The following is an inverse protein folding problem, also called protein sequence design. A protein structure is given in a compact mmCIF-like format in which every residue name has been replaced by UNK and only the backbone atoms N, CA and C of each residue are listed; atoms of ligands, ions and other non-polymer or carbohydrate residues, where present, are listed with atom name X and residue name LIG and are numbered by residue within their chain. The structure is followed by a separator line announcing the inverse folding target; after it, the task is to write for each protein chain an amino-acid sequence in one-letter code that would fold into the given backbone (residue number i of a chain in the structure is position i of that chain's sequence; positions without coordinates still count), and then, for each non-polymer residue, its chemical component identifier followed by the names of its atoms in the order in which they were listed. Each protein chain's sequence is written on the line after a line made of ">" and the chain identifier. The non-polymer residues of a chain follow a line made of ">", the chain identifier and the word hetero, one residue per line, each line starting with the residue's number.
data_IF_162030074657
#
_entry.id   IF_162030074657
#
_cell.length_a   1.000
_cell.length_b   1.000
_cell.length_c   1.000
_cell.angle_alpha   90.00
_cell.angle_beta   90.00
_cell.angle_gamma   90.00
#
_symmetry.space_group_name_H-M   'P 1'
#
loop_
_entity.id
_entity.type
_entity.pdbx_description
1 polymer ?
#
# COMPACT_ATOMS: atom_id res chain seq x y z
N UNK A 1 -16.33 -3.06 71.34
CA UNK A 1 -15.96 -4.96 71.17
C UNK A 1 -15.83 -5.08 69.89
N UNK A 2 -14.69 -6.12 70.08
CA UNK A 2 -13.29 -6.20 69.44
C UNK A 2 -13.93 -7.45 68.49
N UNK A 3 -14.20 -7.51 67.12
CA UNK A 3 -14.32 -8.24 66.11
C UNK A 3 -13.51 -9.36 65.76
N UNK A 4 -13.43 -10.01 66.90
CA UNK A 4 -12.84 -11.23 66.46
C UNK A 4 -13.36 -11.96 65.15
N UNK A 5 -12.49 -12.36 64.10
CA UNK A 5 -13.09 -13.50 62.64
C UNK A 5 -13.35 -14.31 63.08
N UNK A 6 -14.58 -15.08 63.08
CA UNK A 6 -15.13 -16.49 63.09
C UNK A 6 -14.17 -17.53 62.65
N UNK A 7 -13.84 -18.41 62.29
CA UNK A 7 -13.69 -19.64 60.85
C UNK A 7 -14.71 -19.81 59.83
N UNK A 8 -14.68 -19.94 58.88
CA UNK A 8 -15.42 -20.36 57.90
C UNK A 8 -16.15 -21.51 58.09
N UNK A 9 -17.52 -21.01 58.81
CA UNK A 9 -18.27 -22.41 58.92
C UNK A 9 -18.67 -23.04 57.46
N UNK A 10 -19.29 -24.32 57.53
CA UNK A 10 -19.84 -25.30 56.55
C UNK A 10 -21.21 -24.50 55.73
N UNK A 11 -21.93 -23.63 56.60
CA UNK A 11 -23.03 -23.05 56.18
C UNK A 11 -22.68 -21.65 55.82
N UNK A 12 -21.98 -21.63 55.72
CA UNK A 12 -20.77 -19.83 55.28
C UNK A 12 -20.56 -20.58 53.82
N UNK A 13 -19.94 -21.86 53.72
CA UNK A 13 -19.59 -22.24 51.84
C UNK A 13 -20.92 -22.72 50.98
N UNK A 14 -22.36 -23.02 52.05
CA UNK A 14 -22.93 -23.37 51.24
C UNK A 14 -24.11 -22.19 50.60
N UNK A 15 -23.94 -21.29 51.86
CA UNK A 15 -24.64 -19.68 51.60
C UNK A 15 -23.91 -18.87 50.27
N UNK A 16 -22.45 -19.08 50.41
CA UNK A 16 -21.68 -18.66 49.20
C UNK A 16 -21.38 -19.41 48.02
N UNK A 17 -22.03 -21.00 47.63
CA UNK A 17 -22.53 -21.59 46.60
C UNK A 17 -23.91 -21.07 46.23
N UNK A 18 -24.90 -20.47 47.30
CA UNK A 18 -26.04 -20.37 46.65
C UNK A 18 -25.99 -18.80 45.76
N UNK A 19 -25.43 -18.16 46.48
CA UNK A 19 -25.05 -16.79 45.85
C UNK A 19 -24.31 -16.81 44.49
N UNK A 20 -23.76 -18.04 44.65
CA UNK A 20 -22.41 -17.71 43.05
C UNK A 20 -23.69 -18.43 42.17
N UNK A 21 -24.56 -19.31 42.48
CA UNK A 21 -25.60 -20.03 41.67
C UNK A 21 -26.63 -19.12 40.77
N UNK A 22 -26.96 -18.11 41.70
CA UNK A 22 -27.78 -17.16 41.40
C UNK A 22 -27.39 -16.34 40.45
N UNK A 23 -25.56 -15.43 40.81
CA UNK A 23 -25.21 -14.46 40.05
C UNK A 23 -24.89 -15.15 38.71
N UNK A 24 -24.27 -16.45 38.75
CA UNK A 24 -24.31 -17.10 37.31
C UNK A 24 -25.28 -17.49 36.43
N UNK A 25 -26.91 -16.94 37.58
CA UNK A 25 -27.99 -17.27 36.05
C UNK A 25 -28.06 -15.94 35.70
N UNK A 26 -27.99 -14.85 36.30
CA UNK A 26 -27.80 -13.28 35.92
C UNK A 26 -26.61 -13.07 34.76
N UNK A 27 -25.51 -13.89 34.97
CA UNK A 27 -24.69 -13.62 33.56
C UNK A 27 -24.95 -14.30 32.21
N UNK A 28 -24.64 -13.54 31.29
CA UNK A 28 -25.22 -14.42 30.30
C UNK A 28 -24.33 -15.29 29.55
N UNK A 29 -24.68 -15.94 27.94
CA UNK A 29 -23.91 -16.28 27.49
C UNK A 29 -22.92 -15.84 26.48
N UNK A 30 -21.87 -16.26 25.86
CA UNK A 30 -21.18 -15.29 24.87
C UNK A 30 -20.89 -16.98 23.35
N UNK A 31 -21.51 -15.82 22.56
CA UNK A 31 -21.22 -16.45 21.21
C UNK A 31 -20.00 -15.71 20.78
N UNK A 32 -18.66 -16.94 20.48
CA UNK A 32 -17.59 -16.74 20.09
C UNK A 32 -17.54 -16.87 18.22
N UNK A 33 -16.35 -16.21 18.12
CA UNK A 33 -16.45 -16.19 16.68
C UNK A 33 -16.07 -17.52 15.92
N UNK A 34 -15.67 -18.28 16.55
CA UNK A 34 -15.62 -19.76 16.58
C UNK A 34 -17.01 -20.66 16.23
N UNK A 35 -18.25 -20.13 16.42
CA UNK A 35 -19.58 -20.88 16.60
C UNK A 35 -20.00 -21.38 17.85
N UNK A 36 -19.04 -21.46 18.88
CA UNK A 36 -19.44 -22.10 20.06
C UNK A 36 -20.06 -21.35 21.25
N UNK A 37 -20.92 -21.65 22.11
CA UNK A 37 -21.33 -20.76 23.09
C UNK A 37 -20.59 -21.40 24.50
N UNK A 38 -20.38 -20.13 25.28
CA UNK A 38 -19.65 -20.10 26.55
C UNK A 38 -20.37 -19.41 27.32
N UNK A 39 -19.96 -19.89 28.61
CA UNK A 39 -20.18 -19.31 29.99
C UNK A 39 -19.35 -17.84 29.72
N UNK A 40 -20.00 -16.73 30.33
CA UNK A 40 -19.65 -15.43 30.56
C UNK A 40 -18.88 -15.58 31.83
N UNK A 41 -16.96 -14.94 31.77
CA UNK A 41 -16.63 -14.82 32.15
C UNK A 41 -15.60 -13.36 32.66
N UNK A 42 -15.75 -13.02 33.74
CA UNK A 42 -15.55 -11.44 33.94
C UNK A 42 -13.90 -11.39 33.64
N UNK A 43 -12.81 -12.56 34.26
CA UNK A 43 -11.35 -12.49 34.25
C UNK A 43 -10.95 -12.22 33.00
N UNK A 44 -11.93 -12.53 31.78
CA UNK A 44 -11.55 -12.25 30.25
C UNK A 44 -11.47 -10.91 29.87
N UNK A 45 -12.29 -10.02 30.64
CA UNK A 45 -11.90 -8.84 30.86
C UNK A 45 -11.03 -7.43 31.41
N UNK A 46 -10.87 -8.02 32.52
CA UNK A 46 -9.45 -7.54 33.25
C UNK A 46 -8.62 -8.10 32.73
N UNK A 47 -8.11 -9.03 31.85
CA UNK A 47 -7.23 -9.75 31.67
C UNK A 47 -6.80 -9.23 30.43
N UNK A 48 -7.49 -8.53 29.64
CA UNK A 48 -7.69 -8.08 27.96
C UNK A 48 -7.44 -6.65 28.57
N UNK A 49 -7.77 -5.88 29.31
CA UNK A 49 -7.59 -4.58 29.78
C UNK A 49 -5.96 -4.65 30.24
N UNK A 50 -5.30 -5.17 31.02
CA UNK A 50 -4.51 -4.95 31.58
C UNK A 50 -3.40 -5.58 30.22
N UNK A 51 -3.36 -6.16 29.33
CA UNK A 51 -3.07 -6.90 28.64
C UNK A 51 -2.60 -5.94 27.21
N UNK A 52 -3.81 -5.45 26.89
CA UNK A 52 -3.88 -4.28 25.36
C UNK A 52 -3.99 -3.02 25.54
N UNK A 53 -4.17 -2.32 27.15
CA UNK A 53 -4.31 -0.95 27.62
C UNK A 53 -2.85 -0.48 28.30
N UNK A 54 -2.48 -1.83 29.24
CA UNK A 54 -1.52 -1.30 30.03
C UNK A 54 -1.97 -0.72 31.36
N UNK A 55 -3.15 -0.71 31.84
CA UNK A 55 -3.93 -0.78 33.23
C UNK A 55 -3.60 -1.63 34.00
N UNK A 56 -3.18 -0.73 35.19
CA UNK A 56 -3.42 -1.24 36.62
C UNK A 56 -4.08 -2.36 37.09
N UNK A 57 -3.95 -3.06 37.92
CA UNK A 57 -4.60 -4.40 38.08
C UNK A 57 -5.94 -3.68 38.87
N UNK A 58 -5.86 -2.71 39.33
CA UNK A 58 -6.88 -2.09 40.70
C UNK A 58 -7.90 -1.58 39.51
N UNK A 59 -7.59 -0.94 38.62
CA UNK A 59 -8.28 0.15 37.23
C UNK A 59 -9.29 -0.68 36.74
N UNK A 60 -7.94 -1.83 36.24
CA UNK A 60 -8.93 -2.84 35.51
C UNK A 60 -10.34 -3.71 36.39
N UNK A 61 -9.58 -4.10 37.18
CA UNK A 61 -10.80 -4.65 38.16
C UNK A 61 -11.89 -3.88 38.48
N UNK A 62 -12.09 -2.66 39.12
CA UNK A 62 -12.71 -1.73 38.75
C UNK A 62 -13.38 -1.07 38.05
N UNK A 63 -12.85 -1.33 36.55
CA UNK A 63 -13.62 -1.19 35.08
C UNK A 63 -14.51 -2.38 34.76
N UNK A 64 -13.63 -3.84 35.14
CA UNK A 64 -14.68 -4.78 34.85
C UNK A 64 -15.73 -4.87 35.81
N UNK A 65 -15.72 -4.84 37.23
CA UNK A 65 -16.82 -4.44 37.69
C UNK A 65 -18.17 -3.89 37.43
N UNK A 66 -17.67 -2.57 36.49
CA UNK A 66 -18.77 -1.70 36.12
C UNK A 66 -19.31 -2.49 35.06
N UNK A 67 -18.44 -3.44 34.02
CA UNK A 67 -19.13 -3.90 32.85
C UNK A 67 -19.69 -5.30 33.58
N UNK A 68 -19.63 -5.91 34.40
CA UNK A 68 -20.28 -6.52 34.70
C UNK A 68 -21.49 -6.29 35.75
N UNK A 69 -21.69 -5.38 36.30
CA UNK A 69 -23.11 -4.30 36.73
C UNK A 69 -23.98 -4.15 35.55
N UNK A 70 -23.50 -3.62 34.24
CA UNK A 70 -24.26 -2.95 33.46
C UNK A 70 -24.58 -4.30 32.33
N UNK A 71 -23.61 -4.74 32.23
CA UNK A 71 -24.24 -6.28 31.95
C UNK A 71 -25.44 -7.02 32.69
N UNK A 72 -25.36 -7.48 33.48
CA UNK A 72 -26.41 -7.79 34.50
C UNK A 72 -27.48 -7.07 34.28
N UNK A 73 -27.56 -5.74 34.55
CA UNK A 73 -28.65 -4.30 34.65
C UNK A 73 -29.59 -4.47 33.04
N UNK A 74 -28.78 -5.05 32.06
CA UNK A 74 -29.29 -4.88 30.64
C UNK A 74 -29.80 -5.70 30.55
N UNK A 75 -30.19 -7.06 31.18
CA UNK A 75 -30.86 -8.22 30.84
C UNK A 75 -30.56 -8.44 29.50
N UNK A 76 -29.53 -8.71 28.76
CA UNK A 76 -29.30 -8.81 27.51
C UNK A 76 -28.83 -10.87 28.08
N UNK A 77 -29.44 -11.63 27.21
CA UNK A 77 -29.23 -12.83 27.42
C UNK A 77 -28.26 -13.38 26.52
N UNK A 78 -27.40 -12.94 25.51
CA UNK A 78 -26.80 -13.56 24.74
C UNK A 78 -25.33 -12.26 24.05
N UNK A 79 -24.34 -11.65 24.47
CA UNK A 79 -23.09 -11.33 24.10
C UNK A 79 -22.09 -12.42 22.70
N UNK A 80 -21.33 -11.33 22.18
CA UNK A 80 -20.32 -11.60 21.42
C UNK A 80 -19.80 -10.52 21.95
N UNK A 81 -17.94 -11.15 21.98
CA UNK A 81 -17.14 -10.33 21.95
C UNK A 81 -17.13 -8.36 21.39
N UNK A 82 -17.57 -8.43 20.44
CA UNK A 82 -17.88 -7.07 19.78
C UNK A 82 -18.69 -6.40 21.17
N UNK A 83 -19.50 -6.92 21.27
CA UNK A 83 -20.63 -6.28 22.11
C UNK A 83 -20.25 -5.81 23.58
N UNK A 84 -19.05 -7.05 23.63
CA UNK A 84 -18.54 -6.62 25.29
C UNK A 84 -17.57 -5.86 25.11
N UNK A 85 -16.76 -5.97 24.16
CA UNK A 85 -15.54 -4.79 24.25
C UNK A 85 -16.58 -3.14 23.69
N UNK A 86 -17.30 -3.06 23.41
CA UNK A 86 -18.51 -2.05 23.11
C UNK A 86 -18.82 -1.29 24.25
N UNK A 87 -19.12 -2.28 25.19
CA UNK A 87 -19.72 -1.94 27.17
C UNK A 87 -18.90 -1.17 27.50
N UNK A 88 -17.22 -2.26 27.52
CA UNK A 88 -15.83 -2.00 28.07
C UNK A 88 -15.50 -0.49 27.37
N UNK A 89 -15.36 -0.16 26.52
CA UNK A 89 -15.00 0.71 25.81
C UNK A 89 -15.87 2.59 26.07
N UNK A 90 -17.56 2.00 26.06
CA UNK A 90 -18.32 3.11 26.86
C UNK A 90 -17.67 3.39 28.24
N UNK A 91 -17.67 2.43 29.17
CA UNK A 91 -17.26 2.24 30.82
C UNK A 91 -15.85 3.54 30.78
N UNK A 92 -14.67 2.86 29.79
CA UNK A 92 -13.86 3.35 29.90
C UNK A 92 -13.43 4.91 29.77
N UNK A 93 -14.93 5.20 28.79
CA UNK A 93 -15.13 6.88 28.58
C UNK A 93 -15.81 7.92 29.69
N UNK A 94 -16.71 6.83 30.42
CA UNK A 94 -17.36 7.45 31.60
C UNK A 94 -16.42 7.78 32.39
N UNK A 95 -15.55 6.60 33.05
CA UNK A 95 -14.34 7.04 33.60
C UNK A 95 -13.26 7.36 33.37
N UNK A 96 -13.38 8.70 32.45
CA UNK A 96 -12.05 9.43 31.79
C UNK A 96 -10.68 8.56 32.06
N UNK A 97 -10.57 7.29 31.22
CA UNK A 97 -9.86 6.67 30.19
C UNK A 97 -9.89 6.57 28.84
N UNK A 98 -9.61 7.89 28.51
CA UNK A 98 -9.69 8.36 26.66
C UNK A 98 -8.42 7.39 26.49
N UNK A 99 -7.41 7.59 26.35
CA UNK A 99 -6.10 6.86 26.34
C UNK A 99 -6.30 5.46 25.78
N UNK A 100 -6.76 4.57 27.46
CA UNK A 100 -7.16 3.25 27.66
C UNK A 100 -8.23 2.93 26.31
N UNK A 101 -9.34 3.77 26.26
CA UNK A 101 -10.49 3.77 25.55
C UNK A 101 -9.60 3.85 23.99
N UNK A 102 -9.02 4.36 23.66
CA UNK A 102 -8.14 4.55 22.30
C UNK A 102 -7.90 3.09 21.96
N UNK A 103 -6.86 2.92 22.79
CA UNK A 103 -5.98 1.37 23.08
C UNK A 103 -7.23 0.16 22.76
N UNK A 104 -8.05 0.23 23.62
CA UNK A 104 -8.86 -1.04 23.48
C UNK A 104 -9.93 -1.00 22.48
N UNK A 105 -10.58 -0.02 21.92
CA UNK A 105 -11.01 -0.03 20.17
C UNK A 105 -10.36 -0.87 19.58
N UNK A 106 -11.95 -1.29 18.92
CA UNK A 106 -11.83 -2.29 17.55
C UNK A 106 -11.87 -0.95 16.58
N UNK A 107 -10.93 -1.45 15.43
CA UNK A 107 -11.20 -0.78 13.93
C UNK A 107 -12.09 -1.85 13.48
N UNK A 108 -12.70 -1.30 12.50
CA UNK A 108 -13.95 -1.88 11.44
C UNK A 108 -14.75 -1.18 10.89
N UNK A 109 -15.61 -1.53 10.11
CA UNK A 109 -16.88 -0.79 9.43
C UNK A 109 -17.82 -1.62 9.54
N UNK A 110 -19.48 -0.40 9.78
CA UNK A 110 -20.63 -0.49 10.04
C UNK A 110 -20.83 -1.44 8.88
N UNK A 111 -21.84 -2.14 8.65
CA UNK A 111 -22.32 -3.15 7.78
C UNK A 111 -22.89 -1.85 6.76
N UNK A 112 -23.92 -1.31 6.87
CA UNK A 112 -24.20 -0.20 5.94
C UNK A 112 -23.35 0.04 5.35
N UNK A 113 -22.15 0.66 5.81
CA UNK A 113 -20.93 1.28 5.05
C UNK A 113 -20.27 0.10 4.08
N UNK A 114 -19.92 -1.06 4.48
CA UNK A 114 -19.68 -1.91 3.84
C UNK A 114 -20.34 -2.31 2.60
N UNK A 115 -22.04 -2.43 2.69
CA UNK A 115 -22.47 -2.48 1.60
C UNK A 115 -22.63 -1.00 0.54
N UNK A 116 -22.62 -0.32 1.20
CA UNK A 116 -22.65 1.02 0.39
C UNK A 116 -21.60 0.88 -0.81
N UNK A 117 -19.63 0.09 -0.04
CA UNK A 117 -18.97 0.42 -1.03
C UNK A 117 -19.52 -0.79 -2.09
N UNK A 118 -20.03 -1.84 -1.95
CA UNK A 118 -20.65 -2.92 -2.60
C UNK A 118 -21.68 -2.10 -3.89
N UNK A 119 -22.72 -1.52 -3.31
CA UNK A 119 -23.53 -0.80 -3.88
C UNK A 119 -22.82 0.22 -5.40
N UNK A 120 -22.15 1.25 -4.33
CA UNK A 120 -22.40 2.30 -5.00
C UNK A 120 -20.41 2.60 -5.33
N UNK A 121 -19.47 1.68 -4.99
CA UNK A 121 -17.97 2.02 -5.07
C UNK A 121 -17.67 3.24 -4.29
N UNK A 122 -16.58 3.60 -4.69
CA UNK A 122 -15.74 5.02 -3.66
C UNK A 122 -15.55 5.77 -4.80
N UNK A 123 -15.56 7.00 -4.90
CA UNK A 123 -14.77 7.85 -5.94
C UNK A 123 -14.03 9.29 -5.02
N UNK A 124 -13.28 8.29 -5.39
CA UNK A 124 -11.80 8.98 -4.70
C UNK A 124 -10.44 9.07 -5.71
N UNK A 125 -10.66 8.05 -6.27
CA UNK A 125 -9.38 7.88 -7.34
C UNK A 125 -9.68 7.70 -8.30
N UNK A 126 -9.65 8.97 -9.32
CA UNK A 126 -10.48 8.57 -11.09
C UNK A 126 -9.85 7.67 -11.74
N UNK A 127 -8.17 7.27 -11.25
CA UNK A 127 -7.52 5.91 -12.16
C UNK A 127 -8.02 4.14 -11.49
N UNK A 128 -9.13 4.32 -10.39
CA UNK A 128 -9.72 3.12 -9.88
C UNK A 128 -11.06 2.81 -10.47
N UNK A 129 -11.07 1.64 -11.12
CA UNK A 129 -12.31 1.60 -11.16
C UNK A 129 -13.35 0.34 -10.02
N UNK A 130 -14.79 0.48 -10.33
CA UNK A 130 -15.35 -0.69 -9.38
C UNK A 130 -15.04 -1.81 -9.60
N UNK A 131 -14.68 -2.76 -9.02
CA UNK A 131 -14.38 -4.34 -9.41
C UNK A 131 -14.11 -4.71 -7.89
N UNK A 132 -14.23 -6.09 -8.19
CA UNK A 132 -14.08 -6.86 -6.94
C UNK A 132 -12.55 -6.65 -5.97
N UNK A 133 -11.34 -6.00 -6.73
CA UNK A 133 -10.54 -5.22 -5.87
C UNK A 133 -10.63 -4.44 -5.26
N UNK A 134 -10.78 -3.46 -5.94
CA UNK A 134 -11.32 -2.27 -5.53
C UNK A 134 -11.91 -2.06 -4.32
N UNK A 135 -13.00 -3.17 -4.14
CA UNK A 135 -13.96 -3.08 -3.04
C UNK A 135 -13.06 -3.51 -1.82
N UNK A 136 -12.47 -4.50 -1.92
CA UNK A 136 -11.46 -5.10 -1.19
C UNK A 136 -10.30 -4.17 -0.53
N UNK A 137 -10.29 -3.60 -1.53
CA UNK A 137 -9.49 -2.60 -1.17
C UNK A 137 -9.48 -1.38 -0.38
N UNK A 138 -10.57 -1.21 -0.76
CA UNK A 138 -11.52 0.66 -0.16
C UNK A 138 -11.82 -0.28 1.11
N UNK A 139 -12.14 -0.95 1.89
CA UNK A 139 -12.77 -1.68 2.71
C UNK A 139 -11.21 -1.85 3.72
N UNK A 140 -10.12 -2.29 2.90
CA UNK A 140 -8.88 -2.64 3.77
C UNK A 140 -8.83 -1.12 4.17
N UNK A 141 -8.44 -0.11 3.48
CA UNK A 141 -7.95 1.46 3.48
C UNK A 141 -8.89 2.29 4.37
N UNK A 142 -10.06 2.13 4.65
CA UNK A 142 -10.57 2.49 5.63
C UNK A 142 -9.71 1.87 6.96
N UNK A 143 -9.79 0.73 7.70
CA UNK A 143 -9.49 0.15 8.30
C UNK A 143 -7.81 0.47 8.74
N UNK A 144 -7.23 0.74 7.99
CA UNK A 144 -5.92 1.38 7.85
C UNK A 144 -5.81 2.37 8.32
N UNK A 145 -6.50 3.07 7.48
CA UNK A 145 -7.06 4.66 7.97
C UNK A 145 -7.45 5.03 9.51
N UNK A 146 -7.72 3.89 9.97
CA UNK A 146 -8.25 4.32 11.41
C UNK A 146 -7.48 3.82 12.44
N UNK A 147 -5.96 3.01 12.15
CA UNK A 147 -4.89 2.20 12.68
C UNK A 147 -4.69 3.44 12.80
N UNK A 148 -3.69 4.02 11.56
CA UNK A 148 -2.97 4.73 11.20
C UNK A 148 -3.26 6.32 12.84
N UNK A 149 -4.62 6.91 12.45
CA UNK A 149 -5.34 7.64 13.63
C UNK A 149 -5.20 7.40 14.81
N UNK A 150 -5.58 6.14 15.45
CA UNK A 150 -5.23 5.57 16.59
C UNK A 150 -4.04 5.02 17.26
N UNK A 151 -3.42 4.76 16.45
CA UNK A 151 -2.13 3.86 17.23
C UNK A 151 -0.85 4.62 16.72
N UNK A 152 -0.47 4.94 15.35
CA UNK A 152 0.65 5.61 14.68
C UNK A 152 1.00 7.20 15.29
N UNK A 153 -0.41 7.91 14.59
CA UNK A 153 -0.34 9.35 14.60
C UNK A 153 -0.65 9.65 16.55
N UNK A 154 0.00 10.84 16.88
CA UNK A 154 -0.56 11.01 17.85
C UNK A 154 -1.75 12.09 17.97
N UNK A 155 -2.24 12.52 19.40
CA UNK A 155 -3.83 13.09 19.22
C UNK A 155 -3.72 14.11 18.26
N UNK A 156 -2.75 15.07 18.51
CA UNK A 156 -2.74 16.84 17.99
C UNK A 156 -2.86 16.46 16.52
N UNK A 157 -1.80 15.26 16.13
CA UNK A 157 -1.42 15.50 14.35
C UNK A 157 -2.82 14.52 13.78
N UNK A 158 -3.29 13.62 14.65
CA UNK A 158 -4.71 13.39 14.14
C UNK A 158 -6.12 14.20 13.88
N UNK A 159 -5.98 15.07 14.92
CA UNK A 159 -6.54 16.14 15.01
C UNK A 159 -6.65 17.02 14.05
N UNK A 160 -5.69 17.57 13.60
CA UNK A 160 -4.98 18.41 12.97
C UNK A 160 -5.58 17.96 11.45
N UNK A 161 -4.94 16.29 10.90
CA UNK A 161 -5.70 15.59 9.75
C UNK A 161 -6.88 15.77 9.48
N UNK A 162 -7.63 15.27 10.61
CA UNK A 162 -9.47 15.33 10.15
C UNK A 162 -10.03 16.70 10.45
N UNK A 163 -9.02 17.45 10.77
CA UNK A 163 -10.14 18.63 10.96
C UNK A 163 -9.35 19.55 9.46
N UNK A 164 -8.31 19.06 8.43
CA UNK A 164 -7.69 20.05 7.40
C UNK A 164 -6.95 20.81 7.98
N UNK A 165 -6.41 20.94 8.81
CA UNK A 165 -5.06 21.94 9.08
C UNK A 165 -3.82 20.96 8.85
N UNK A 166 -4.08 20.06 8.33
CA UNK A 166 -3.09 19.45 7.49
C UNK A 166 -3.38 18.44 6.68
N UNK A 167 -3.01 17.27 5.79
CA UNK A 167 -3.28 16.58 5.00
C UNK A 167 -2.26 15.55 5.05
N UNK A 168 -2.48 14.39 5.75
CA UNK A 168 -1.34 13.31 5.65
C UNK A 168 -1.45 12.45 4.56
N UNK A 169 -0.57 12.35 3.28
CA UNK A 169 -0.78 11.62 1.62
C UNK A 169 -0.86 10.29 2.03
N UNK A 170 -1.44 9.48 1.73
CA UNK A 170 -1.84 8.11 1.41
C UNK A 170 -1.82 7.97 3.22
N UNK A 171 -2.53 8.09 3.76
CA UNK A 171 -2.35 7.68 5.54
C UNK A 171 -2.69 6.28 5.61
N UNK A 172 -3.27 5.67 4.96
CA UNK A 172 -3.88 4.31 4.62
C UNK A 172 -3.12 3.40 4.75
N UNK A 173 -1.87 4.41 4.56
CA UNK A 173 -0.55 2.86 4.21
C UNK A 173 0.71 3.43 5.49
N UNK A 174 0.20 4.33 5.92
CA UNK A 174 1.68 5.03 7.12
C UNK A 174 2.04 4.05 7.63
N UNK A 175 1.12 3.12 7.82
CA UNK A 175 1.92 2.15 8.98
C UNK A 175 2.94 1.19 8.12
N UNK A 176 2.99 1.05 6.89
CA UNK A 176 3.77 -0.14 5.62
C UNK A 176 4.17 -0.09 4.54
N UNK A 177 4.05 1.12 4.01
CA UNK A 177 4.55 1.66 2.94
C UNK A 177 5.35 2.99 2.49
N UNK A 178 6.37 2.98 2.29
CA UNK A 178 6.49 4.37 1.58
C UNK A 178 5.99 4.82 0.39
N UNK A 179 6.69 6.25 -0.27
CA UNK A 179 5.69 6.97 -0.90
C UNK A 179 6.20 6.29 -2.70
N UNK A 180 6.93 7.53 -2.92
CA UNK A 180 7.52 7.07 -4.47
C UNK A 180 9.00 6.65 -4.31
N UNK A 181 9.05 6.15 -5.47
CA UNK A 181 10.82 5.68 -6.11
C UNK A 181 10.82 5.12 -7.57
N UNK A 182 12.14 6.15 -7.83
CA UNK A 182 12.53 5.99 -8.73
C UNK A 182 13.46 4.53 -9.18
N UNK A 183 13.40 3.74 -9.75
CA UNK A 183 14.20 2.62 -9.71
C UNK A 183 15.76 2.76 -10.59
N UNK A 184 16.77 1.99 -10.33
CA UNK A 184 18.02 1.69 -11.21
C UNK A 184 17.57 0.78 -11.99
N UNK A 185 17.43 0.58 -12.88
CA UNK A 185 17.39 -0.66 -14.25
C UNK A 185 18.50 -1.55 -14.31
N UNK A 186 19.70 -1.13 -14.04
CA UNK A 186 20.57 -2.19 -13.94
C UNK A 186 20.20 -3.16 -12.85
N UNK A 187 19.65 -2.89 -11.51
CA UNK A 187 19.04 -3.67 -11.17
C UNK A 187 18.29 -5.28 -10.84
N UNK A 188 17.48 -4.67 -11.91
CA UNK A 188 16.74 -5.75 -12.74
C UNK A 188 17.55 -6.22 -13.77
N UNK A 189 18.50 -6.01 -15.08
CA UNK A 189 18.65 -6.52 -16.13
C UNK A 189 20.36 -6.88 -15.18
N UNK A 190 20.97 -6.91 -13.71
CA UNK A 190 21.98 -7.67 -13.78
C UNK A 190 21.02 -8.82 -13.03
N UNK A 191 20.61 -9.21 -12.17
CA UNK A 191 19.98 -9.60 -11.28
C UNK A 191 18.52 -10.78 -11.74
N UNK A 192 17.48 -10.24 -12.98
CA UNK A 192 15.94 -10.96 -13.49
C UNK A 192 15.45 -10.84 -11.90
N UNK A 193 14.36 -11.56 -11.93
CA UNK A 193 13.27 -11.68 -11.37
C UNK A 193 12.72 -12.85 -10.70
N UNK A 194 12.13 -13.08 -9.52
CA UNK A 194 11.64 -11.79 -8.87
C UNK A 194 12.71 -11.68 -7.51
N UNK A 195 12.73 -10.41 -7.02
CA UNK A 195 13.95 -10.12 -6.09
C UNK A 195 13.66 -10.82 -4.59
N UNK A 196 13.15 -11.88 -4.71
CA UNK A 196 12.91 -12.37 -3.39
C UNK A 196 13.26 -14.34 -3.64
N UNK A 197 14.12 -14.48 -3.00
CA UNK A 197 14.94 -16.20 -2.74
C UNK A 197 13.94 -17.00 -2.44
N UNK A 198 13.43 -16.68 -0.76
CA UNK A 198 12.73 -17.10 0.07
C UNK A 198 11.29 -17.80 -0.43
N UNK A 199 10.75 -17.81 -1.32
CA UNK A 199 9.44 -18.10 -1.87
C UNK A 199 9.61 -18.98 -2.82
N UNK A 200 9.54 -20.43 -2.53
CA UNK A 200 9.96 -21.51 -2.64
C UNK A 200 8.90 -21.83 -4.57
N UNK A 201 7.52 -21.43 -4.03
CA UNK A 201 6.94 -21.50 -4.73
C UNK A 201 6.67 -20.43 -6.38
N UNK A 202 7.43 -19.40 -6.65
CA UNK A 202 7.82 -18.61 -7.36
C UNK A 202 8.90 -19.18 -8.17
N UNK A 203 8.57 -19.14 -9.39
CA UNK A 203 9.94 -19.39 -10.42
C UNK A 203 11.06 -18.01 -10.89
N UNK A 204 11.61 -18.51 -10.77
CA UNK A 204 12.74 -17.13 -10.88
C UNK A 204 13.67 -16.64 -12.48
N UNK A 205 13.58 -15.70 -13.03
CA UNK A 205 14.29 -15.69 -14.08
C UNK A 205 15.26 -15.05 -14.24
N UNK A 206 16.29 -15.55 -14.55
CA UNK A 206 17.80 -14.57 -14.78
C UNK A 206 17.92 -13.66 -15.51
N UNK A 207 19.10 -13.14 -15.31
CA UNK A 207 19.03 -11.35 -16.46
C UNK A 207 18.49 -11.79 -18.00
N UNK A 208 18.01 -10.51 -18.48
CA UNK A 208 17.56 -10.45 -19.82
C UNK A 208 18.47 -11.01 -20.95
N UNK A 209 18.19 -11.51 -21.94
CA UNK A 209 18.92 -12.02 -22.89
C UNK A 209 18.83 -10.99 -24.18
N UNK A 210 17.30 -10.46 -24.29
CA UNK A 210 17.02 -9.82 -25.10
C UNK A 210 16.90 -8.76 -24.95
N UNK A 211 16.24 -7.52 -25.87
CA UNK A 211 15.66 -6.61 -25.85
C UNK A 211 14.18 -6.53 -25.22
N UNK A 212 13.86 -6.84 -25.76
CA UNK A 212 12.48 -7.76 -25.50
C UNK A 212 12.43 -8.58 -23.98
N UNK A 213 12.85 -9.19 -23.44
CA UNK A 213 12.75 -10.08 -22.52
C UNK A 213 13.28 -8.69 -21.18
N UNK A 214 14.47 -7.66 -21.71
CA UNK A 214 14.65 -6.58 -20.84
C UNK A 214 13.34 -5.93 -20.32
N UNK A 215 12.78 -5.30 -21.52
CA UNK A 215 11.59 -4.62 -21.48
C UNK A 215 10.32 -4.98 -20.44
N UNK A 216 10.24 -6.68 -21.01
CA UNK A 216 9.27 -7.05 -20.01
C UNK A 216 9.69 -7.33 -18.66
N UNK A 217 10.88 -7.60 -17.76
CA UNK A 217 11.31 -7.55 -16.70
C UNK A 217 11.46 -6.47 -16.30
N UNK A 218 11.20 -5.19 -17.04
CA UNK A 218 11.57 -3.84 -16.33
C UNK A 218 9.77 -3.52 -15.82
N UNK A 219 8.84 -4.00 -16.70
CA UNK A 219 7.38 -4.07 -16.85
C UNK A 219 6.89 -4.77 -15.65
N UNK A 220 7.72 -6.13 -15.19
CA UNK A 220 6.90 -6.87 -14.52
C UNK A 220 7.17 -6.16 -12.89
N UNK A 221 8.91 -5.80 -12.79
CA UNK A 221 9.06 -4.94 -11.61
C UNK A 221 8.37 -3.79 -11.27
N UNK A 222 7.45 -2.76 -12.04
CA UNK A 222 7.05 -2.12 -11.46
C UNK A 222 6.06 -2.66 -11.25
N UNK A 223 5.36 -3.31 -11.88
CA UNK A 223 3.24 -4.34 -11.38
C UNK A 223 4.33 -4.85 -10.22
N UNK A 224 5.06 -5.50 -9.17
CA UNK A 224 5.66 -6.26 -7.94
C UNK A 224 5.49 -5.26 -7.33
N UNK A 225 6.29 -4.06 -7.20
CA UNK A 225 6.74 -3.17 -6.76
C UNK A 225 5.04 -2.39 -6.27
N UNK A 226 4.62 -2.61 -7.30
CA UNK A 226 3.46 -1.20 -7.00
C UNK A 226 2.54 -1.63 -5.76
N UNK A 227 2.31 -3.24 -5.30
CA UNK A 227 2.01 -3.54 -4.09
C UNK A 227 2.81 -3.44 -2.76
N UNK A 228 4.08 -2.72 -3.05
CA UNK A 228 5.66 -2.47 -1.81
C UNK A 228 4.76 -0.81 -1.50
N UNK A 229 4.79 0.07 -2.67
CA UNK A 229 5.02 1.50 -2.07
C UNK A 229 3.61 2.02 -2.20
N UNK A 230 3.23 3.15 -1.79
CA UNK A 230 2.01 3.43 -1.98
C UNK A 230 1.43 4.94 -3.02
N UNK A 231 2.86 5.18 -3.66
CA UNK A 231 2.80 6.28 -4.72
C UNK A 231 2.89 5.80 -6.10
N UNK A 232 3.69 6.58 -7.01
CA UNK A 232 4.51 6.25 -8.44
C UNK A 232 5.58 6.08 -8.02
N UNK A 233 5.67 4.97 -8.95
CA UNK A 233 7.04 4.22 -9.23
C UNK A 233 7.45 4.18 -10.70
N UNK A 234 8.91 4.49 -11.12
CA UNK A 234 9.46 4.76 -12.78
C UNK A 234 10.90 3.89 -12.48
N UNK A 235 11.47 4.88 -13.57
CA UNK A 235 12.91 4.56 -14.14
C UNK A 235 13.05 5.94 -14.30
N UNK A 236 14.72 6.35 -13.73
CA UNK A 236 15.48 7.11 -14.52
C UNK A 236 16.47 6.98 -15.70
N UNK A 237 16.60 7.38 -16.93
CA UNK A 237 17.11 7.30 -17.61
C UNK A 237 17.29 5.96 -18.50
N UNK A 238 15.90 5.23 -18.84
CA UNK A 238 15.29 4.61 -19.14
C UNK A 238 15.82 4.12 -20.74
N UNK A 239 16.21 5.22 -21.07
CA UNK A 239 16.74 5.22 -22.59
C UNK A 239 18.41 4.70 -23.19
N UNK A 240 19.06 5.29 -21.58
CA UNK A 240 20.49 4.91 -21.44
C UNK A 240 21.18 3.17 -20.81
N UNK A 241 19.93 3.40 -19.98
CA UNK A 241 20.50 1.52 -19.39
C UNK A 241 19.96 0.70 -20.43
N UNK A 242 18.81 0.68 -21.75
CA UNK A 242 18.60 -0.41 -22.48
C UNK A 242 19.42 0.15 -23.50
N UNK A 243 20.03 0.61 -23.98
CA UNK A 243 20.96 1.02 -25.06
C UNK A 243 21.98 -0.27 -25.29
N UNK A 244 22.24 -1.04 -24.80
CA UNK A 244 23.56 -2.06 -24.86
C UNK A 244 22.58 -3.17 -25.13
N UNK A 245 20.93 -2.98 -25.06
CA UNK A 245 20.59 -4.16 -26.06
C UNK A 245 19.96 -4.14 -27.12
N UNK A 246 20.33 -2.77 -27.70
CA UNK A 246 19.64 -2.17 -29.38
C UNK A 246 20.75 -2.41 -30.03
N UNK A 247 21.97 -2.61 -29.82
CA UNK A 247 23.00 -3.10 -30.78
C UNK A 247 22.51 -4.21 -31.62
N UNK A 248 22.59 -4.17 -33.20
CA UNK A 248 22.38 -4.97 -33.66
C UNK A 248 20.94 -5.68 -33.93
N UNK A 249 20.08 -4.87 -33.54
CA UNK A 249 18.84 -4.95 -33.91
C UNK A 249 18.01 -3.70 -34.38
N UNK A 250 17.07 -4.52 -35.57
CA UNK A 250 16.47 -3.84 -36.37
C UNK A 250 15.26 -2.75 -35.73
N UNK A 251 15.40 -1.17 -36.66
CA UNK A 251 14.30 -0.59 -36.04
C UNK A 251 12.84 -0.85 -35.29
N UNK A 252 12.46 -2.12 -36.32
CA UNK A 252 10.90 -2.12 -36.17
C UNK A 252 11.25 -3.22 -34.95
N UNK A 253 12.26 -3.55 -34.21
CA UNK A 253 12.15 -4.67 -33.08
C UNK A 253 12.24 -3.70 -31.57
N UNK A 254 13.09 -2.73 -32.34
CA UNK A 254 13.12 -1.62 -31.26
C UNK A 254 11.86 -1.02 -30.89
N UNK A 255 11.15 -0.20 -32.02
CA UNK A 255 9.64 -0.13 -32.10
C UNK A 255 8.67 -0.96 -31.10
N UNK A 256 8.95 -2.42 -31.50
CA UNK A 256 7.55 -3.26 -30.85
C UNK A 256 8.03 -3.46 -29.55
N UNK A 257 9.65 -3.66 -29.11
CA UNK A 257 9.92 -3.89 -27.70
C UNK A 257 9.47 -2.60 -27.02
N UNK A 258 9.72 -1.53 -27.37
CA UNK A 258 9.48 0.27 -26.49
C UNK A 258 7.55 0.22 -26.43
N UNK A 259 7.15 -0.74 -27.72
CA UNK A 259 5.26 -0.87 -27.34
C UNK A 259 5.15 -2.19 -26.48
N UNK A 260 6.07 -2.93 -26.65
CA UNK A 260 5.52 -3.62 -25.27
C UNK A 260 6.05 -3.84 -24.04
N UNK A 261 6.81 -2.43 -23.84
CA UNK A 261 7.00 -1.95 -22.15
C UNK A 261 6.23 -1.37 -22.18
N UNK A 262 5.49 -0.28 -22.97
CA UNK A 262 3.91 0.68 -22.58
C UNK A 262 3.16 0.05 -22.51
N UNK A 263 2.77 -1.07 -23.33
CA UNK A 263 1.44 -1.88 -23.29
C UNK A 263 1.54 -3.08 -21.85
N UNK A 264 2.51 -3.10 -21.20
CA UNK A 264 2.60 -4.24 -20.39
C UNK A 264 2.68 -3.53 -18.68
N UNK A 265 3.14 -2.11 -18.80
CA UNK A 265 3.18 -1.41 -17.99
C UNK A 265 1.63 -0.34 -17.66
N UNK A 266 0.92 -0.18 -18.86
CA UNK A 266 -0.55 -0.06 -18.50
C UNK A 266 -1.65 -1.27 -18.44
N UNK A 267 -1.04 -2.05 -18.42
CA UNK A 267 -2.17 -3.41 -18.12
C UNK A 267 -1.97 -4.33 -17.14
N UNK A 268 -1.30 -3.73 -16.26
CA UNK A 268 -0.87 -4.61 -14.49
C UNK A 268 -2.25 -4.29 -14.15
N UNK A 269 -3.33 -4.90 -14.11
CA UNK A 269 -4.57 -4.90 -13.72
C UNK A 269 -5.14 -5.58 -12.04
N UNK A 270 -4.16 -6.53 -12.28
CA UNK A 270 -3.57 -7.22 -10.94
C UNK A 270 -3.18 -6.76 -9.83
N UNK A 271 -2.64 -5.78 -10.16
CA UNK A 271 -1.67 -4.92 -9.39
C UNK A 271 -2.73 -3.94 -8.20
N UNK A 272 -2.51 -3.33 -7.22
CA UNK A 272 -3.05 -3.19 -6.09
C UNK A 272 -3.80 -2.56 -6.09
N UNK A 273 -5.69 -2.35 -5.66
CA UNK A 273 -6.34 -2.18 -5.99
C UNK A 273 -7.23 -2.01 -7.07
N UNK A 274 -6.85 -3.23 -7.67
CA UNK A 274 -7.13 -3.11 -9.52
C UNK A 274 -6.95 -1.96 -10.18
N UNK A 275 -6.23 -0.98 -10.24
CA UNK A 275 -5.72 -0.06 -10.95
C UNK A 275 -5.26 0.07 -11.70
N UNK A 276 -4.90 0.47 -12.76
CA UNK A 276 -3.33 0.86 -13.95
C UNK A 276 -2.46 1.49 -12.64
N UNK A 277 -1.05 1.02 -13.11
CA UNK A 277 0.06 1.47 -11.73
C UNK A 277 0.18 3.06 -12.33
N UNK A 278 0.75 3.91 -11.42
CA UNK A 278 1.22 4.82 -11.39
C UNK A 278 2.64 4.93 -11.65
N UNK A 279 2.61 4.89 -12.79
CA UNK A 279 4.54 4.85 -13.54
C UNK A 279 5.01 5.92 -14.23
N UNK A 280 6.31 5.72 -13.99
CA UNK A 280 6.59 7.05 -15.38
C UNK A 280 8.70 6.53 -15.61
N UNK A 281 8.18 7.12 -16.88
CA UNK A 281 9.90 6.53 -17.54
C UNK A 281 10.64 7.89 -17.88
N UNK A 282 11.52 7.73 -17.44
CA UNK A 282 12.73 9.14 -18.13
C UNK A 282 13.32 8.89 -19.13
N UNK A 283 13.37 10.01 -20.39
CA UNK A 283 14.25 9.75 -21.20
C UNK A 283 14.97 10.48 -21.70
N UNK A 284 16.52 10.51 -21.83
CA UNK A 284 17.60 11.17 -22.84
C UNK A 284 17.41 10.87 -24.30
N UNK A 285 18.03 11.78 -25.04
CA UNK A 285 18.22 11.42 -26.81
C UNK A 285 19.61 11.05 -26.64
N UNK A 286 20.54 11.12 -25.58
CA UNK A 286 22.09 11.02 -25.70
C UNK A 286 22.60 9.87 -24.43
N UNK A 287 23.41 9.79 -23.69
CA UNK A 287 23.45 9.16 -23.00
C UNK A 287 24.02 10.63 -21.57
N UNK A 288 24.00 10.55 -20.70
CA UNK A 288 24.07 11.59 -19.86
C UNK A 288 25.89 11.50 -19.32
N UNK A 289 26.73 12.65 -19.05
CA UNK A 289 27.98 12.64 -18.81
C UNK A 289 28.21 11.68 -17.78
N UNK A 290 27.68 11.92 -16.19
CA UNK A 290 27.94 11.22 -15.48
C UNK A 290 27.82 9.33 -16.16
N UNK A 291 27.53 8.79 -17.19
CA UNK A 291 27.14 7.61 -16.96
C UNK A 291 27.78 7.30 -17.95
N UNK A 292 28.48 8.25 -18.43
CA UNK A 292 29.86 7.82 -19.94
C UNK A 292 30.36 6.71 -19.99
N UNK A 293 31.51 6.97 -18.35
CA UNK A 293 32.71 5.93 -17.98
C UNK A 293 31.53 4.64 -17.29
N UNK A 294 30.56 4.69 -17.27
CA UNK A 294 29.53 3.30 -16.82
C UNK A 294 30.04 2.15 -16.83
N UNK A 295 30.72 1.55 -16.82
CA UNK A 295 30.36 -0.17 -17.40
C UNK A 295 28.87 -0.49 -18.16
N UNK A 296 28.47 -1.19 -18.76
CA UNK A 296 27.31 -1.15 -19.13
C UNK A 296 26.98 -2.37 -18.89
N UNK A 297 25.89 -2.59 -18.55
CA UNK A 297 25.02 -3.76 -18.51
C UNK A 297 23.99 -4.20 -19.53
N UNK A 298 24.68 -5.27 -20.57
CA UNK A 298 23.98 -5.64 -21.51
C UNK A 298 23.24 -7.00 -21.12
N UNK A 299 23.14 -7.70 -22.42
CA UNK A 299 22.61 -9.15 -22.70
C UNK A 299 22.72 -9.97 -21.36
N UNK A 300 22.16 -10.47 -20.47
CA UNK A 300 22.70 -11.67 -19.55
C UNK A 300 23.58 -11.26 -18.62
N UNK A 301 23.21 -9.90 -18.36
CA UNK A 301 23.39 -9.07 -17.14
C UNK A 301 24.85 -9.27 -17.34
N UNK A 302 25.57 -9.12 -18.78
CA UNK A 302 27.03 -9.43 -18.86
C UNK A 302 27.61 -7.40 -18.67
N UNK A 303 28.32 -7.40 -17.90
CA UNK A 303 29.26 -5.87 -18.71
C UNK A 303 29.93 -5.90 -19.84
N UNK A 304 29.54 -4.67 -20.67
CA UNK A 304 29.91 -4.57 -22.33
C UNK A 304 30.29 -3.28 -22.11
N UNK A 305 32.04 -3.13 -22.25
CA UNK A 305 31.76 -1.86 -22.63
C UNK A 305 31.77 -0.54 -21.79
N UNK A 306 31.16 0.52 -22.15
CA UNK A 306 30.57 1.60 -21.04
C UNK A 306 29.68 1.88 -21.34
N UNK A 307 28.74 2.82 -20.84
CA UNK A 307 26.86 3.75 -21.45
C UNK A 307 27.82 4.31 -22.42
N UNK A 308 28.57 5.00 -22.34
CA UNK A 308 29.56 6.00 -23.85
C UNK A 308 29.32 5.61 -24.64
N UNK A 309 29.81 4.21 -24.97
CA UNK A 309 29.66 3.55 -26.24
C UNK A 309 28.70 3.04 -27.60
N UNK A 310 27.33 3.80 -26.92
CA UNK A 310 26.01 3.51 -26.90
C UNK A 310 24.92 4.58 -27.26
N UNK A 311 25.73 6.00 -27.80
CA UNK A 311 24.72 6.65 -27.67
C UNK A 311 24.04 7.30 -28.79
N UNK A 312 24.41 6.43 -30.17
CA UNK A 312 23.58 6.14 -31.32
C UNK A 312 22.15 4.97 -30.74
N UNK A 313 22.09 3.88 -30.24
CA UNK A 313 21.05 3.13 -29.42
C UNK A 313 20.35 3.82 -28.92
N UNK A 314 20.60 5.02 -27.52
CA UNK A 314 20.24 5.36 -26.95
C UNK A 314 19.33 6.62 -27.67
N UNK A 315 19.54 6.89 -29.06
CA UNK A 315 18.87 7.70 -29.54
C UNK A 315 18.11 7.50 -30.49
N UNK A 316 18.22 6.11 -31.05
CA UNK A 316 17.50 4.69 -31.60
C UNK A 316 16.22 4.74 -30.66
N UNK A 317 16.45 4.31 -29.39
CA UNK A 317 15.54 3.93 -28.40
C UNK A 317 14.36 5.59 -27.93
N UNK A 318 14.82 6.83 -27.84
CA UNK A 318 14.22 7.56 -27.78
C UNK A 318 13.11 8.18 -28.50
N UNK A 319 13.70 7.77 -29.97
CA UNK A 319 12.99 7.98 -31.03
C UNK A 319 11.77 7.04 -30.94
N UNK A 320 12.22 6.26 -30.89
CA UNK A 320 11.11 4.84 -30.56
C UNK A 320 9.74 4.62 -29.70
N UNK A 321 10.19 5.15 -28.63
CA UNK A 321 9.57 5.75 -27.83
C UNK A 321 8.65 6.62 -28.00
N UNK A 322 9.16 8.09 -28.48
CA UNK A 322 8.13 8.87 -28.67
C UNK A 322 7.42 8.61 -29.70
N UNK A 323 7.73 8.00 -30.92
CA UNK A 323 7.05 7.51 -31.78
C UNK A 323 5.41 6.67 -31.54
N UNK A 324 5.43 5.62 -30.55
CA UNK A 324 4.58 5.14 -29.81
C UNK A 324 3.65 5.93 -28.98
N UNK A 325 4.69 6.72 -28.07
CA UNK A 325 3.50 7.96 -27.37
C UNK A 325 2.70 8.66 -28.71
N UNK A 326 3.38 9.46 -29.41
CA UNK A 326 2.67 9.61 -30.12
C UNK A 326 1.26 9.06 -31.34
N UNK A 327 1.72 7.52 -31.42
CA UNK A 327 0.44 6.71 -31.94
C UNK A 327 -0.53 6.57 -30.99
N UNK A 328 -0.61 6.58 -30.24
CA UNK A 328 -1.31 6.04 -28.96
C UNK A 328 -1.73 4.84 -28.71
N UNK A 329 -2.76 3.90 -28.18
CA UNK A 329 -3.34 3.06 -27.96
C UNK A 329 -3.98 2.63 -29.13
N UNK A 330 -4.63 1.42 -29.02
CA UNK A 330 -5.62 1.45 -30.68
C UNK A 330 -6.39 1.76 -30.66
N UNK A 331 -7.05 2.86 -30.13
CA UNK A 331 -7.89 4.18 -30.52
C UNK A 331 -7.25 5.33 -30.92
N UNK A 332 -6.04 5.26 -30.66
CA UNK A 332 -4.99 6.25 -30.46
C UNK A 332 -5.30 7.40 -29.67
N UNK A 333 -5.79 6.85 -28.53
CA UNK A 333 -6.03 7.71 -26.93
C UNK A 333 -4.52 7.40 -26.65
N UNK A 334 -4.17 8.62 -25.55
CA UNK A 334 -2.84 8.35 -24.60
C UNK A 334 -2.97 7.85 -24.05
N UNK A 335 -1.21 7.74 -23.71
CA UNK A 335 -1.19 6.93 -22.60
C UNK A 335 -0.59 7.93 -21.24
N UNK A 336 -1.65 7.27 -20.18
CA UNK A 336 -1.28 8.33 -19.36
C UNK A 336 -0.09 7.60 -18.15
N UNK A 337 -0.12 6.51 -18.10
CA UNK A 337 1.08 5.50 -17.70
C UNK A 337 2.23 4.68 -18.85
N UNK A 338 3.16 4.21 -18.73
CA UNK A 338 3.99 5.07 -17.89
C UNK A 338 4.27 6.44 -17.86
N UNK A 339 4.35 7.08 -17.42
CA UNK A 339 4.06 9.20 -17.71
C UNK A 339 5.81 9.21 -18.71
N UNK A 340 5.34 9.37 -19.79
CA UNK A 340 6.99 10.19 -20.41
C UNK A 340 7.44 11.35 -19.72
N UNK A 341 8.29 11.27 -19.59
CA UNK A 341 9.41 12.47 -18.73
C UNK A 341 10.81 12.56 -19.70
N UNK A 342 10.74 13.70 -20.60
CA UNK A 342 11.78 14.41 -21.56
C UNK A 342 12.67 14.86 -20.37
N UNK A 343 14.11 15.07 -20.42
CA UNK A 343 14.67 15.62 -19.78
C UNK A 343 15.81 16.72 -21.24
N UNK A 344 15.36 17.80 -20.73
CA UNK A 344 15.75 18.95 -21.36
C UNK A 344 17.23 20.05 -21.33
N UNK A 345 18.47 19.48 -22.10
CA UNK A 345 19.23 20.76 -21.81
C UNK A 345 19.15 21.43 -22.90
N UNK A 346 19.66 23.07 -22.87
CA UNK A 346 19.91 23.87 -23.99
C UNK A 346 20.67 23.26 -25.39
N UNK A 347 22.24 22.36 -24.76
CA UNK A 347 22.95 22.13 -26.16
C UNK A 347 21.80 21.32 -26.42
N UNK A 348 20.67 20.03 -26.32
CA UNK A 348 20.60 18.95 -26.27
C UNK A 348 19.22 19.36 -27.27
N UNK A 349 18.78 20.91 -27.51
CA UNK A 349 17.65 21.19 -28.24
C UNK A 349 18.00 21.15 -29.54
N UNK A 350 19.54 21.74 -29.64
CA UNK A 350 20.06 22.08 -30.80
C UNK A 350 20.74 21.19 -31.47
N UNK A 351 21.37 19.92 -30.92
CA UNK A 351 21.85 18.85 -31.23
C UNK A 351 21.00 17.61 -31.53
N UNK A 352 19.94 17.73 -30.88
CA UNK A 352 19.19 16.26 -31.45
C UNK A 352 17.43 17.19 -31.98
N UNK A 353 17.75 18.19 -32.80
CA UNK A 353 16.90 18.88 -33.18
C UNK A 353 15.54 17.95 -33.69
N UNK A 354 15.54 17.22 -34.44
CA UNK A 354 14.83 16.74 -34.99
C UNK A 354 14.17 15.12 -34.25
N UNK A 355 14.83 15.22 -32.75
CA UNK A 355 13.94 14.30 -32.25
C UNK A 355 13.03 14.75 -31.15
N UNK A 356 13.19 15.91 -30.76
CA UNK A 356 12.71 16.75 -29.73
C UNK A 356 11.54 17.79 -30.94
N UNK A 357 11.56 17.96 -31.78
CA UNK A 357 10.53 18.34 -32.67
C UNK A 357 8.84 17.03 -32.85
N UNK A 358 9.70 15.85 -32.80
CA UNK A 358 8.93 14.54 -32.29
C UNK A 358 8.02 14.45 -31.15
N UNK A 359 9.12 15.23 -30.26
CA UNK A 359 8.67 15.31 -28.84
C UNK A 359 7.52 16.54 -28.72
N UNK A 360 7.84 17.32 -29.18
CA UNK A 360 6.63 18.64 -29.57
C UNK A 360 5.75 18.41 -30.26
N UNK A 361 5.67 17.09 -31.28
CA UNK A 361 4.52 16.78 -31.96
C UNK A 361 3.49 15.52 -30.90
N UNK A 362 4.34 14.86 -30.04
CA UNK A 362 3.65 14.73 -28.65
C UNK A 362 3.14 15.53 -27.81
N UNK A 363 3.25 16.59 -27.64
CA UNK A 363 2.79 17.57 -26.70
C UNK A 363 1.73 18.34 -27.29
N UNK A 364 1.80 18.90 -28.39
CA UNK A 364 1.01 19.12 -29.69
C UNK A 364 -0.48 18.52 -29.67
N UNK A 365 -0.54 16.98 -29.72
CA UNK A 365 -1.27 16.13 -30.23
C UNK A 365 -2.15 15.04 -29.13
N UNK A 366 -1.24 14.90 -28.11
CA UNK A 366 -1.42 13.48 -26.94
C UNK A 366 -1.56 15.32 -25.42
N UNK A 367 -0.65 15.97 -25.35
CA UNK A 367 -0.63 16.72 -24.09
C UNK A 367 0.20 16.28 -23.30
N UNK A 368 1.32 15.13 -23.41
CA UNK A 368 2.29 14.74 -23.18
C UNK A 368 3.24 15.10 -24.18
N UNK A 369 4.43 15.02 -23.50
CA UNK A 369 5.33 14.74 -22.34
C UNK A 369 5.20 15.66 -21.40
N UNK A 370 5.69 15.37 -20.06
CA UNK A 370 6.91 15.85 -18.75
C UNK A 370 7.53 16.33 -19.28
N UNK A 371 8.23 17.66 -19.44
CA UNK A 371 9.51 17.96 -19.47
C UNK A 371 10.22 18.41 -18.10
N UNK A 372 11.19 17.64 -18.16
CA UNK A 372 12.26 18.04 -17.09
C UNK A 372 13.26 19.14 -17.52
N UNK A 373 13.42 20.24 -16.93
CA UNK A 373 14.40 21.27 -17.34
C UNK A 373 15.80 20.52 -16.22
N UNK A 374 16.92 20.45 -17.01
CA UNK A 374 18.26 20.25 -16.56
C UNK A 374 18.70 21.24 -16.51
N UNK A 375 18.70 22.41 -16.92
CA UNK A 375 19.04 23.85 -17.00
C UNK A 375 18.78 24.25 -15.65
N UNK A 376 19.46 24.07 -14.62
CA UNK A 376 19.13 25.25 -13.02
C UNK A 376 20.03 26.38 -13.44
N UNK A 377 19.03 27.81 -13.11
CA UNK A 377 19.74 29.14 -13.60
C UNK A 377 21.05 29.32 -12.71
#
# INVERSE_FOLDING_TARGET
>A
MVLVSDPETLEDKEAENLKRKYVNKLLPRVFRTEGDVVHFNPAKIEQSLIRETGLDQRSADRITELVVRRIISSGIKFLSGPHIREIVCSILSEQHFEDERKLYTRIGMPLMDYEAILEYGVDENANQDMNPESIHHWAANRISDEYALLRILDSEEAQAHLFGDIHIHMLRYFDLRPFCQEWDPRMILEHGLPPVDSWAHCNKSGPAGSLRVAVTHLAKWLGIIQGEFSGGQGYDYITTFLAPYVRGISNREIEQSMQCLIFETNQIFAARGGQVPFTSISCTPTVPDGLLRIPAVGPHGKLIGTYGDYKEECLKLFDALTDVYIKGDHHGKLFAFPKHEVKIKKEWLEEFEPSYLKVMEEAATMGTPYFLNMCPD
#
